data_IF_237725526723
#
_entry.id   IF_237725526723
#
_cell.length_a   1.000
_cell.length_b   1.000
_cell.length_c   1.000
_cell.angle_alpha   90.00
_cell.angle_beta   90.00
_cell.angle_gamma   90.00
#
_symmetry.space_group_name_H-M   'P 1'
#
loop_
_entity.id
_entity.type
_entity.pdbx_description
1 polymer ?
#
# COMPACT_ATOMS: atom_id res chain seq x y z
N UNK A 1 8.97 2.33 24.82
CA UNK A 1 8.55 3.52 24.66
C UNK A 1 7.55 3.10 23.52
N UNK A 2 7.97 2.24 21.99
CA UNK A 2 7.60 2.82 20.68
C UNK A 2 6.53 1.14 20.61
N UNK A 3 6.57 0.23 21.80
CA UNK A 3 5.33 -0.40 21.61
C UNK A 3 4.43 0.32 22.53
N UNK A 4 4.70 0.95 23.62
CA UNK A 4 3.40 1.94 24.30
C UNK A 4 2.73 2.51 23.00
N UNK A 5 3.21 3.40 22.51
CA UNK A 5 2.75 4.29 21.47
C UNK A 5 2.08 3.19 20.40
N UNK A 6 2.44 2.71 20.23
CA UNK A 6 2.08 1.49 18.77
C UNK A 6 0.76 1.01 19.37
N UNK A 7 0.48 0.79 20.43
CA UNK A 7 -0.32 -0.05 21.16
C UNK A 7 -1.45 0.99 21.63
N UNK A 8 -1.26 2.35 21.53
CA UNK A 8 -2.41 3.77 21.92
C UNK A 8 -2.62 3.92 20.56
N UNK A 9 -1.85 3.61 19.33
CA UNK A 9 -2.85 4.14 18.04
C UNK A 9 -3.29 3.11 17.45
N UNK A 10 -3.33 2.01 17.35
CA UNK A 10 -3.80 1.20 17.34
C UNK A 10 -5.43 0.75 17.94
N UNK A 11 -5.40 1.06 19.30
CA UNK A 11 -6.89 1.18 20.42
C UNK A 11 -7.80 2.14 20.09
N UNK A 12 -6.86 3.36 19.56
CA UNK A 12 -8.01 4.31 19.56
C UNK A 12 -8.52 4.13 17.81
N UNK A 13 -7.92 2.87 17.08
CA UNK A 13 -8.15 2.79 15.69
C UNK A 13 -7.59 4.07 14.88
N UNK A 14 -6.54 4.50 15.00
CA UNK A 14 -5.63 5.57 14.49
C UNK A 14 -5.08 4.63 12.84
N UNK A 15 -4.43 3.46 13.18
CA UNK A 15 -4.06 2.51 11.89
C UNK A 15 -4.79 1.71 11.25
N UNK A 16 -5.27 1.82 9.80
CA UNK A 16 -5.97 0.92 9.32
C UNK A 16 -5.59 -0.78 8.95
N UNK A 17 -6.19 -1.30 8.81
CA UNK A 17 -6.13 -2.42 8.32
C UNK A 17 -4.48 -2.71 6.79
N UNK A 18 -3.78 -3.68 6.34
CA UNK A 18 -2.96 -3.70 6.24
C UNK A 18 -3.45 -4.22 4.59
N UNK A 19 -3.79 -2.55 3.34
CA UNK A 19 -3.72 -3.15 2.54
C UNK A 19 -3.47 -3.78 1.53
N UNK A 20 -2.38 -4.29 1.54
CA UNK A 20 -1.59 -5.07 0.64
C UNK A 20 -1.69 -6.65 1.45
N UNK A 21 -2.15 -6.59 2.63
CA UNK A 21 -2.28 -8.20 3.05
C UNK A 21 -3.95 -8.38 2.71
N UNK A 22 -4.71 -7.05 2.92
CA UNK A 22 -6.19 -7.36 2.53
C UNK A 22 -6.42 -7.83 1.15
N UNK A 23 -5.25 -7.31 -0.07
CA UNK A 23 -5.21 -7.29 -1.51
C UNK A 23 -5.04 -9.28 -1.29
N UNK A 24 -3.98 -9.53 -0.76
CA UNK A 24 -2.86 -11.26 -0.73
C UNK A 24 -4.09 -12.06 -0.35
N UNK A 25 -5.08 -11.66 0.82
CA UNK A 25 -5.85 -12.54 1.49
C UNK A 25 -7.05 -12.81 0.20
N UNK A 26 -7.53 -11.60 -0.22
CA UNK A 26 -8.52 -11.28 -0.89
C UNK A 26 -8.27 -12.48 -2.22
N UNK A 27 -7.12 -12.38 -3.18
CA UNK A 27 -6.49 -12.79 -4.05
C UNK A 27 -6.77 -14.49 -4.12
N UNK A 28 -6.33 -14.88 -2.80
CA UNK A 28 -6.01 -16.52 -2.17
C UNK A 28 -7.80 -16.70 -1.81
N UNK A 29 -8.50 -15.90 -1.53
CA UNK A 29 -10.02 -16.55 -1.44
C UNK A 29 -10.31 -16.62 -2.66
N UNK A 30 -10.06 -15.78 -3.88
CA UNK A 30 -9.99 -16.43 -5.35
C UNK A 30 -9.68 -16.89 -6.07
N UNK A 31 -8.74 -17.68 -6.01
CA UNK A 31 -7.73 -18.51 -6.33
C UNK A 31 -8.77 -19.81 -4.98
N UNK A 32 -8.23 -20.81 -4.78
CA UNK A 32 -9.35 -21.88 -3.22
C UNK A 32 -10.76 -21.75 -3.04
N UNK A 33 -11.40 -20.37 -4.15
CA UNK A 33 -12.83 -20.39 -4.15
C UNK A 33 -13.40 -20.35 -2.81
N UNK A 34 -12.92 -19.23 -1.92
CA UNK A 34 -13.51 -19.07 -0.57
C UNK A 34 -14.47 -17.53 -0.97
N UNK A 35 -15.20 -17.47 0.39
CA UNK A 35 -15.79 -16.43 0.58
C UNK A 35 -15.21 -15.10 1.71
N UNK A 36 -14.61 -15.75 2.68
CA UNK A 36 -13.58 -14.95 3.50
C UNK A 36 -14.20 -14.09 3.98
N UNK A 37 -12.94 -13.09 2.63
CA UNK A 37 -13.08 -11.63 2.78
C UNK A 37 -14.25 -10.82 2.21
N UNK A 38 -15.70 -11.59 1.90
CA UNK A 38 -16.81 -11.08 1.85
C UNK A 38 -17.48 -10.64 3.20
N UNK A 39 -17.58 -11.86 4.01
CA UNK A 39 -17.97 -12.00 5.36
C UNK A 39 -17.17 -11.13 6.37
N UNK A 40 -15.81 -11.55 6.41
CA UNK A 40 -14.89 -10.42 7.25
C UNK A 40 -15.16 -8.74 6.54
N UNK A 41 -15.07 -8.55 5.79
CA UNK A 41 -15.74 -6.87 5.21
C UNK A 41 -16.73 -6.37 5.92
N UNK A 42 -17.74 -7.34 5.77
CA UNK A 42 -19.33 -6.99 6.23
C UNK A 42 -19.15 -6.80 7.96
N UNK A 43 -18.01 -7.68 8.38
CA UNK A 43 -18.20 -7.72 9.99
C UNK A 43 -17.21 -6.81 10.64
N UNK A 44 -16.73 -5.98 9.79
CA UNK A 44 -16.08 -4.77 10.41
C UNK A 44 -16.53 -3.27 10.37
N UNK A 45 -16.50 -2.81 11.12
CA UNK A 45 -16.87 -1.09 11.42
C UNK A 45 -15.57 -0.12 11.04
N UNK A 46 -14.73 -0.57 11.08
CA UNK A 46 -13.26 0.41 10.44
C UNK A 46 -13.65 0.61 8.68
N UNK A 47 -13.35 1.72 8.70
CA UNK A 47 -13.51 3.09 7.11
C UNK A 47 -11.90 1.57 6.62
N UNK A 48 -12.17 1.04 5.29
CA UNK A 48 -11.02 0.62 4.54
C UNK A 48 -10.32 1.51 3.88
N UNK A 49 -9.33 0.94 3.64
CA UNK A 49 -8.24 1.85 2.18
C UNK A 49 -8.95 2.01 0.68
N UNK A 50 -9.09 2.57 0.06
CA UNK A 50 -9.84 2.60 -1.23
C UNK A 50 -9.34 1.69 -2.50
N UNK A 51 -8.10 0.89 -2.02
CA UNK A 51 -8.05 -0.54 -2.90
C UNK A 51 -8.70 -1.33 -2.92
N UNK A 52 -8.86 -1.58 -1.01
CA UNK A 52 -9.22 -2.96 -0.76
C UNK A 52 -10.56 -2.75 -0.69
N UNK A 53 -11.38 -1.23 -1.27
CA UNK A 53 -12.90 -1.46 -1.50
C UNK A 53 -12.77 -1.83 -3.01
N UNK A 54 -11.60 -1.70 -3.55
CA UNK A 54 -11.99 -1.70 -4.81
C UNK A 54 -11.59 -3.15 -5.23
N UNK A 55 -10.79 -3.96 -4.32
CA UNK A 55 -10.33 -5.12 -4.18
C UNK A 55 -12.10 -6.11 -3.83
N UNK A 56 -12.72 -5.14 -2.80
CA UNK A 56 -14.06 -6.03 -2.60
C UNK A 56 -14.79 -6.31 -3.80
N UNK A 57 -15.16 -4.72 -4.55
CA UNK A 57 -15.90 -5.31 -5.55
C UNK A 57 -15.39 -5.86 -6.82
N UNK A 58 -14.27 -5.37 -7.17
CA UNK A 58 -13.67 -6.49 -8.38
C UNK A 58 -14.06 -7.67 -7.99
N UNK A 59 -13.73 -8.68 -6.45
CA UNK A 59 -13.93 -10.12 -6.52
C UNK A 59 -15.31 -10.21 -6.70
N UNK A 60 -16.18 -9.43 -5.99
CA UNK A 60 -17.57 -10.01 -5.94
C UNK A 60 -18.28 -10.19 -7.50
N UNK A 61 -17.77 -9.15 -8.67
CA UNK A 61 -17.82 -9.24 -9.93
C UNK A 61 -17.78 -10.22 -10.63
N UNK A 62 -16.29 -10.27 -10.15
CA UNK A 62 -15.95 -11.62 -10.98
C UNK A 62 -16.29 -12.95 -10.53
N UNK A 63 -16.50 -13.47 -9.21
CA UNK A 63 -17.55 -14.63 -9.07
C UNK A 63 -18.76 -14.67 -9.72
N UNK A 64 -19.53 -13.49 -10.01
CA UNK A 64 -20.24 -13.61 -10.63
C UNK A 64 -20.51 -13.59 -12.26
N UNK A 65 -18.64 -14.02 -12.50
CA UNK A 65 -18.74 -14.78 -13.89
C UNK A 65 -18.12 -13.20 -14.59
N UNK A 66 -18.56 -12.46 -14.57
CA UNK A 66 -18.92 -10.81 -15.23
C UNK A 66 -17.53 -10.62 -15.74
N UNK A 67 -17.08 -9.97 -17.06
CA UNK A 67 -15.82 -9.83 -17.75
C UNK A 67 -14.95 -8.33 -17.10
N UNK A 68 -16.00 -7.68 -16.61
CA UNK A 68 -15.88 -6.36 -16.53
C UNK A 68 -15.26 -6.02 -14.92
N UNK A 69 -13.91 -5.96 -14.73
CA UNK A 69 -13.55 -5.67 -13.24
C UNK A 69 -13.24 -4.08 -12.84
N UNK A 70 -13.96 -3.46 -12.29
CA UNK A 70 -13.73 -2.08 -11.66
C UNK A 70 -12.05 -2.63 -10.36
N UNK A 71 -10.78 -1.96 -10.98
CA UNK A 71 -9.58 -2.11 -9.95
C UNK A 71 -9.90 -0.54 -9.86
N UNK A 72 -10.70 0.22 -9.65
CA UNK A 72 -10.14 1.55 -9.34
C UNK A 72 -8.81 1.93 -9.49
N UNK A 73 -8.36 2.94 -8.77
CA UNK A 73 -7.04 3.67 -8.80
C UNK A 73 -5.90 2.49 -8.55
N UNK A 74 -6.26 1.40 -7.96
CA UNK A 74 -5.21 0.14 -7.83
C UNK A 74 -4.13 -0.38 -8.56
N UNK A 75 -3.22 -0.17 -8.26
CA UNK A 75 -2.36 -0.76 -9.22
C UNK A 75 -1.51 -2.11 -8.83
N UNK A 76 -1.72 -2.79 -7.82
CA UNK A 76 -1.52 -3.83 -7.09
C UNK A 76 -2.95 -4.58 -6.81
N UNK A 77 -3.76 -4.52 -7.38
CA UNK A 77 -5.34 -5.12 -7.43
C UNK A 77 -5.05 -5.45 -9.25
N UNK A 78 -4.92 -4.45 -9.76
CA UNK A 78 -4.82 -4.81 -11.38
C UNK A 78 -3.54 -6.03 -11.70
N UNK A 79 -2.35 -5.80 -11.53
CA UNK A 79 -1.70 -6.37 -11.83
C UNK A 79 -1.54 -8.14 -11.38
N UNK A 80 -2.53 -8.17 -9.99
CA UNK A 80 -2.97 -9.88 -9.42
C UNK A 80 -3.56 -10.25 -10.28
N UNK A 81 -5.14 -9.19 -10.39
CA UNK A 81 -6.07 -9.90 -11.20
C UNK A 81 -5.33 -10.15 -12.60
N UNK A 82 -5.06 -9.21 -13.36
CA UNK A 82 -4.05 -9.59 -14.60
C UNK A 82 -4.01 -10.58 -15.13
N UNK A 83 -2.65 -10.88 -13.99
CA UNK A 83 -1.49 -11.97 -14.19
C UNK A 83 -2.45 -13.42 -14.29
N UNK A 84 -3.83 -13.32 -13.10
CA UNK A 84 -4.55 -14.60 -13.25
C UNK A 84 -5.60 -14.98 -14.40
N UNK A 85 -5.74 -13.44 -14.90
CA UNK A 85 -6.74 -13.53 -15.99
C UNK A 85 -5.87 -13.97 -17.17
N UNK A 86 -4.86 -13.51 -17.60
CA UNK A 86 -3.91 -14.12 -18.62
C UNK A 86 -3.72 -15.62 -18.36
N UNK A 87 -2.77 -15.99 -17.20
CA UNK A 87 -2.55 -17.39 -16.92
C UNK A 87 -3.87 -18.44 -17.68
N UNK A 88 -5.22 -18.08 -16.82
CA UNK A 88 -6.59 -18.45 -16.85
C UNK A 88 -6.77 -18.34 -18.08
N UNK A 89 -6.59 -17.68 -19.43
CA UNK A 89 -6.84 -17.57 -20.25
C UNK A 89 -8.64 -17.17 -19.95
N UNK A 90 -9.09 -16.15 -19.44
CA UNK A 90 -10.61 -16.11 -19.30
C UNK A 90 -10.90 -14.49 -19.51
N UNK A 91 -9.61 -14.07 -20.45
CA UNK A 91 -10.36 -12.41 -20.97
C UNK A 91 -11.01 -11.30 -20.33
N UNK A 92 -10.26 -11.15 -18.85
CA UNK A 92 -10.92 -10.19 -18.17
C UNK A 92 -10.65 -8.51 -18.50
N UNK A 93 -11.94 -8.03 -18.83
CA UNK A 93 -11.34 -6.32 -18.71
C UNK A 93 -11.45 -6.08 -17.78
N UNK A 94 -10.43 -4.59 -17.51
CA UNK A 94 -9.77 -3.95 -16.32
C UNK A 94 -10.36 -2.65 -16.21
N UNK A 95 -11.75 -1.62 -15.48
CA UNK A 95 -11.79 -0.49 -15.63
C UNK A 95 -10.90 -0.29 -14.66
N UNK A 96 -10.27 1.19 -15.08
CA UNK A 96 -8.90 1.64 -14.47
C UNK A 96 -9.77 3.29 -14.04
N UNK A 97 -9.02 3.92 -12.61
CA UNK A 97 -9.54 5.47 -12.37
C UNK A 97 -8.57 5.80 -12.38
N UNK A 98 -8.39 7.24 -12.29
CA UNK A 98 -7.28 8.55 -12.07
C UNK A 98 -6.36 7.94 -12.27
N UNK A 99 -5.41 7.76 -11.25
CA UNK A 99 -3.49 7.84 -11.48
C UNK A 99 -3.77 6.66 -12.72
N UNK A 100 -4.28 5.39 -12.18
CA UNK A 100 -4.22 4.41 -12.57
C UNK A 100 -4.09 4.15 -14.19
N UNK A 101 -4.56 4.95 -15.14
CA UNK A 101 -5.48 5.68 -16.08
C UNK A 101 -3.71 5.57 -16.98
N UNK A 102 -2.82 6.53 -16.34
CA UNK A 102 -1.66 6.76 -17.19
C UNK A 102 -0.46 6.39 -16.68
N UNK A 103 -0.44 5.07 -16.20
CA UNK A 103 0.06 4.25 -15.61
C UNK A 103 0.69 3.30 -16.55
N UNK A 104 2.10 3.21 -17.25
CA UNK A 104 2.80 2.11 -17.96
C UNK A 104 2.44 0.76 -16.86
N UNK A 105 2.06 -0.16 -17.86
CA UNK A 105 1.77 -1.43 -17.07
C UNK A 105 1.53 -2.14 -18.11
N UNK A 106 2.40 -3.18 -18.47
CA UNK A 106 2.60 -4.44 -19.47
C UNK A 106 0.89 -5.14 -19.53
N UNK A 107 0.65 -5.25 -20.57
CA UNK A 107 -0.66 -6.54 -20.69
C UNK A 107 0.09 -7.67 -21.39
N UNK A 108 1.37 -7.83 -21.89
CA UNK A 108 2.04 -8.90 -22.74
C UNK A 108 1.47 -10.32 -21.90
N UNK A 109 0.70 -11.47 -22.91
CA UNK A 109 0.21 -12.74 -21.92
C UNK A 109 1.62 -13.37 -22.02
N UNK A 110 2.49 -12.60 -22.57
CA UNK A 110 3.87 -13.80 -21.94
C UNK A 110 4.17 -13.71 -20.84
N UNK A 111 4.51 -12.75 -19.80
CA UNK A 111 4.77 -12.63 -18.60
C UNK A 111 4.13 -13.63 -17.68
N UNK A 112 3.45 -14.68 -18.05
CA UNK A 112 2.97 -15.97 -16.93
C UNK A 112 3.83 -16.44 -17.16
N UNK A 113 4.80 -16.95 -18.18
CA UNK A 113 5.99 -17.98 -18.71
C UNK A 113 7.47 -17.52 -18.24
N UNK A 114 7.35 -15.41 -17.71
CA UNK A 114 8.72 -15.04 -17.25
C UNK A 114 8.98 -15.77 -16.13
N UNK A 115 10.05 -15.70 -15.54
CA UNK A 115 10.80 -16.60 -13.96
C UNK A 115 10.63 -14.85 -13.16
N UNK A 116 10.82 -15.22 -11.75
CA UNK A 116 10.23 -14.28 -11.02
C UNK A 116 11.71 -13.06 -10.79
N UNK A 117 13.04 -13.25 -11.32
CA UNK A 117 13.78 -12.34 -12.01
C UNK A 117 13.36 -11.48 -13.04
N UNK A 118 12.77 -12.00 -13.94
CA UNK A 118 12.42 -11.72 -15.45
C UNK A 118 11.16 -10.45 -14.80
N UNK A 119 9.96 -10.60 -13.96
CA UNK A 119 8.92 -10.18 -13.94
C UNK A 119 9.53 -8.99 -12.60
N UNK A 120 10.54 -9.09 -12.15
CA UNK A 120 10.50 -8.31 -11.02
C UNK A 120 11.56 -6.59 -12.01
N UNK A 121 11.73 -7.17 -13.51
CA UNK A 121 12.54 -5.91 -14.01
C UNK A 121 11.27 -5.35 -15.19
N UNK A 122 10.08 -5.78 -15.08
CA UNK A 122 9.22 -5.39 -15.78
C UNK A 122 8.53 -4.10 -15.00
N UNK A 123 7.77 -3.46 -15.60
CA UNK A 123 6.62 -1.81 -15.17
C UNK A 123 7.61 -0.83 -14.16
N UNK A 124 8.76 -0.72 -14.21
CA UNK A 124 9.42 -0.21 -13.73
C UNK A 124 10.20 -0.67 -12.19
N UNK A 125 10.44 -1.91 -12.48
CA UNK A 125 11.10 -2.61 -11.55
C UNK A 125 10.06 -3.05 -10.14
N UNK A 126 8.83 -3.18 -10.13
CA UNK A 126 7.90 -3.19 -9.10
C UNK A 126 8.18 -4.69 -8.91
N UNK A 127 7.63 -4.93 -7.12
CA UNK A 127 7.59 -6.36 -7.27
C UNK A 127 6.17 -6.57 -7.24
N UNK A 128 5.05 -6.27 -7.93
CA UNK A 128 4.06 -6.57 -8.11
C UNK A 128 3.40 -7.97 -8.99
N UNK A 129 4.66 -7.98 -10.11
CA UNK A 129 3.97 -9.21 -11.44
C UNK A 129 4.75 -10.32 -10.34
N UNK A 130 5.94 -10.17 -9.94
CA UNK A 130 6.44 -11.13 -9.30
C UNK A 130 5.56 -11.73 -7.83
N UNK A 131 4.90 -11.16 -7.33
CA UNK A 131 3.92 -11.09 -6.10
C UNK A 131 2.89 -12.04 -6.77
N UNK A 132 2.23 -11.42 -7.83
CA UNK A 132 0.82 -12.04 -8.91
C UNK A 132 1.34 -13.44 -9.26
N UNK A 133 2.30 -13.70 -9.51
CA UNK A 133 3.19 -14.85 -10.01
C UNK A 133 3.11 -16.11 -8.87
N UNK A 134 3.53 -15.70 -8.02
CA UNK A 134 3.66 -16.16 -7.18
C UNK A 134 2.87 -16.97 -5.72
N UNK A 135 1.45 -15.69 -6.00
CA UNK A 135 0.31 -15.94 -5.44
C UNK A 135 -0.50 -17.11 -6.19
N UNK A 136 -0.41 -16.87 -7.72
CA UNK A 136 -1.20 -17.57 -8.49
C UNK A 136 -0.46 -19.52 -8.33
N UNK A 137 0.66 -19.37 -9.03
CA UNK A 137 1.83 -20.94 -8.71
C UNK A 137 1.61 -21.48 -7.90
N UNK A 138 1.21 -20.73 -6.23
CA UNK A 138 1.93 -21.33 -5.00
C UNK A 138 0.26 -22.11 -4.69
N UNK A 139 -0.70 -21.83 -5.36
CA UNK A 139 -2.45 -23.09 -5.30
C UNK A 139 -1.64 -23.87 -6.43
N UNK A 140 -1.07 -24.53 -6.76
CA UNK A 140 -0.38 -25.83 -7.45
C UNK A 140 0.72 -26.40 -6.77
N UNK A 141 1.57 -25.74 -5.79
CA UNK A 141 2.65 -25.84 -5.49
C UNK A 141 4.12 -25.63 -6.20
N UNK A 142 4.00 -24.83 -7.05
CA UNK A 142 4.78 -24.20 -8.17
C UNK A 142 5.51 -22.52 -8.21
N UNK A 143 5.06 -22.26 -6.80
CA UNK A 143 5.57 -20.99 -6.49
C UNK A 143 6.86 -21.10 -6.31
N UNK A 144 7.99 -20.58 -6.90
CA UNK A 144 9.27 -20.23 -6.80
C UNK A 144 9.73 -18.85 -6.12
N UNK A 145 10.25 -19.09 -5.26
CA UNK A 145 10.88 -18.67 -4.60
C UNK A 145 12.10 -17.52 -4.94
N UNK A 146 12.58 -16.69 -4.81
CA UNK A 146 13.65 -15.61 -5.20
C UNK A 146 14.56 -15.97 -3.80
N UNK A 147 15.83 -15.43 -3.90
CA UNK A 147 16.78 -15.55 -2.73
C UNK A 147 16.71 -13.74 -2.45
N UNK A 148 16.58 -13.58 -1.39
CA UNK A 148 16.45 -11.83 -0.56
C UNK A 148 15.45 -11.30 -2.23
N UNK A 149 14.11 -11.80 -1.68
CA UNK A 149 12.93 -11.05 -1.88
C UNK A 149 13.03 -9.62 -1.51
N UNK A 150 12.53 -8.62 -2.20
CA UNK A 150 11.82 -7.02 -1.62
C UNK A 150 11.26 -7.45 -0.59
N UNK A 151 10.90 -6.91 0.20
CA UNK A 151 9.98 -6.70 0.95
C UNK A 151 8.74 -6.74 1.19
N UNK A 152 7.97 -6.54 -0.04
CA UNK A 152 6.54 -7.12 -0.95
C UNK A 152 6.31 -8.02 -1.42
N UNK A 153 7.64 -8.72 -1.80
CA UNK A 153 7.48 -10.23 -2.14
C UNK A 153 7.79 -11.06 -0.90
N UNK A 154 8.20 -10.67 0.17
CA UNK A 154 8.66 -11.14 0.96
C UNK A 154 6.83 -11.30 1.84
N UNK A 155 6.24 -10.49 1.72
CA UNK A 155 4.95 -10.26 2.42
C UNK A 155 4.16 -11.11 2.01
N UNK A 156 4.19 -11.29 0.15
CA UNK A 156 3.54 -12.27 -0.70
C UNK A 156 3.64 -13.64 -0.09
N UNK A 157 5.24 -14.10 0.30
CA UNK A 157 5.47 -15.35 0.44
C UNK A 157 4.43 -15.81 2.21
N UNK A 158 5.10 -14.76 2.75
CA UNK A 158 4.66 -15.11 4.66
C UNK A 158 2.41 -14.76 4.09
N UNK A 159 1.88 -14.29 3.24
CA UNK A 159 0.79 -13.95 2.94
C UNK A 159 0.34 -16.05 2.35
N UNK A 160 1.19 -16.33 1.97
CA UNK A 160 0.72 -17.73 1.55
C UNK A 160 0.81 -18.43 2.16
N UNK A 161 1.85 -18.70 3.12
CA UNK A 161 2.30 -19.75 4.07
C UNK A 161 1.60 -19.69 5.46
N UNK A 162 0.86 -18.03 5.44
CA UNK A 162 -0.33 -18.05 7.00
C UNK A 162 -1.28 -18.63 6.07
N UNK A 163 -1.89 -18.42 4.75
CA UNK A 163 -3.24 -18.69 4.67
C UNK A 163 -3.21 -20.34 4.34
N UNK A 164 -2.01 -21.19 3.97
CA UNK A 164 -2.16 -22.41 3.96
C UNK A 164 -2.43 -22.83 5.75
N UNK A 165 -1.50 -22.79 6.49
CA UNK A 165 -1.31 -22.88 7.78
C UNK A 165 -2.77 -22.95 8.40
N UNK A 166 -3.57 -21.87 8.22
CA UNK A 166 -4.92 -21.44 8.41
C UNK A 166 -5.46 -22.81 8.01
N UNK A 167 -5.90 -22.69 6.62
CA UNK A 167 -6.25 -24.50 5.73
C UNK A 167 -6.08 -25.42 6.39
N UNK A 168 -4.79 -25.62 6.75
CA UNK A 168 -4.68 -26.79 7.42
C UNK A 168 -5.16 -26.80 9.09
N UNK A 169 -5.15 -26.02 9.32
CA UNK A 169 -6.06 -26.32 10.98
C UNK A 169 -7.37 -25.97 10.66
N UNK A 170 -8.14 -25.82 9.39
CA UNK A 170 -9.38 -25.40 9.31
C UNK A 170 -10.37 -23.96 9.72
N UNK A 171 -9.26 -22.99 9.91
CA UNK A 171 -9.74 -21.52 10.32
C UNK A 171 -9.66 -20.18 9.10
N UNK A 172 -9.93 -19.49 9.43
CA UNK A 172 -10.33 -18.44 8.65
C UNK A 172 -9.15 -17.70 8.53
N UNK A 173 -8.23 -17.39 7.36
CA UNK A 173 -6.80 -16.16 7.97
C UNK A 173 -7.18 -14.97 8.54
N UNK A 174 -6.21 -14.27 9.42
CA UNK A 174 -6.25 -13.03 10.05
C UNK A 174 -5.85 -12.29 9.43
N UNK A 175 -6.38 -11.26 10.40
CA UNK A 175 -6.25 -10.01 10.02
C UNK A 175 -4.81 -8.87 10.13
N UNK A 176 -4.31 -7.92 9.32
CA UNK A 176 -3.02 -7.09 10.32
C UNK A 176 -3.43 -5.97 9.78
N UNK A 177 -3.05 -5.15 10.94
CA UNK A 177 -2.88 -3.97 10.88
C UNK A 177 -1.65 -3.13 9.70
N UNK A 178 -1.96 -2.02 9.26
CA UNK A 178 -0.66 -1.78 8.18
C UNK A 178 0.46 -1.34 9.24
N UNK A 179 1.37 -2.12 8.84
CA UNK A 179 2.90 -2.43 10.01
C UNK A 179 3.66 -1.23 9.14
N UNK A 180 3.42 -0.85 7.87
CA UNK A 180 4.08 0.33 7.33
C UNK A 180 3.76 1.62 7.85
N UNK A 181 2.27 1.91 7.85
CA UNK A 181 2.08 2.95 8.56
C UNK A 181 2.02 2.75 10.06
N UNK A 182 1.68 1.74 10.64
CA UNK A 182 2.39 1.87 12.15
C UNK A 182 3.49 2.45 12.41
N UNK A 183 4.62 2.21 11.55
CA UNK A 183 5.98 2.25 11.99
C UNK A 183 6.06 4.09 11.63
N UNK A 184 5.70 4.28 10.76
CA UNK A 184 5.27 6.22 10.40
C UNK A 184 4.71 6.86 11.31
N UNK A 185 3.38 6.00 11.71
CA UNK A 185 2.48 7.01 12.63
C UNK A 185 3.76 7.16 14.03
N UNK A 186 4.24 5.89 14.55
CA UNK A 186 5.44 6.20 15.98
C UNK A 186 6.47 7.07 15.62
N UNK A 187 7.07 7.08 14.09
CA UNK A 187 7.78 7.82 13.54
C UNK A 187 7.62 9.60 13.83
N UNK A 188 6.42 9.65 13.53
CA UNK A 188 5.97 11.15 13.63
C UNK A 188 5.61 11.05 15.16
N UNK A 189 5.06 10.38 15.83
CA UNK A 189 5.43 10.88 17.26
C UNK A 189 6.92 11.04 17.89
N UNK A 190 7.70 10.30 17.92
CA UNK A 190 8.78 10.62 18.22
C UNK A 190 9.13 12.00 18.03
N UNK A 191 9.17 12.39 17.11
CA UNK A 191 9.71 13.28 16.12
C UNK A 191 8.84 14.63 16.73
N UNK A 192 7.56 14.40 17.02
CA UNK A 192 6.81 15.55 17.90
C UNK A 192 7.17 15.85 19.26
N UNK A 193 7.59 14.45 20.03
CA UNK A 193 7.86 15.04 21.64
C UNK A 193 9.43 14.45 21.58
N UNK A 194 10.10 14.42 20.75
CA UNK A 194 12.00 14.03 20.99
C UNK A 194 12.65 15.31 20.18
N UNK A 195 11.67 15.58 19.13
CA UNK A 195 12.83 16.33 18.18
C UNK A 195 13.50 15.34 17.27
N UNK A 196 13.24 13.85 17.59
CA UNK A 196 14.43 12.77 16.80
C UNK A 196 13.27 12.09 16.45
N UNK A 197 14.02 11.07 15.90
CA UNK A 197 13.23 9.85 15.30
C UNK A 197 14.41 8.45 14.85
N UNK A 198 14.31 6.93 14.88
CA UNK A 198 14.88 6.09 15.06
C UNK A 198 14.65 5.61 13.45
N UNK A 199 13.30 6.05 12.93
CA UNK A 199 12.88 5.43 11.71
C UNK A 199 14.04 5.44 10.83
N UNK A 200 13.80 4.06 9.99
CA UNK A 200 14.90 3.92 9.25
C UNK A 200 13.83 3.22 8.01
N UNK A 201 14.21 4.42 6.68
CA UNK A 201 12.77 3.75 5.40
C UNK A 201 13.40 2.48 5.22
N UNK A 202 12.67 1.26 4.52
CA UNK A 202 13.04 -0.22 4.64
C UNK A 202 12.53 -0.15 3.01
N UNK A 203 11.33 0.16 2.57
CA UNK A 203 10.78 -0.08 1.45
C UNK A 203 10.21 1.14 0.48
N UNK A 204 9.89 1.19 -0.42
CA UNK A 204 9.51 2.19 -1.17
C UNK A 204 8.77 3.24 -0.88
N UNK A 205 7.53 3.45 0.05
CA UNK A 205 6.70 3.54 0.62
C UNK A 205 6.66 4.47 1.79
N UNK A 206 8.11 4.21 2.22
CA UNK A 206 8.62 5.09 3.17
C UNK A 206 9.37 6.34 3.08
N UNK A 207 10.03 6.43 1.31
CA UNK A 207 10.32 7.59 0.98
C UNK A 207 9.90 8.97 1.55
N UNK A 208 8.58 8.94 1.03
CA UNK A 208 7.61 10.77 1.01
C UNK A 208 8.10 10.88 2.63
N UNK A 209 7.94 10.69 3.55
CA UNK A 209 7.81 10.47 5.47
C UNK A 209 9.51 10.75 5.24
N UNK A 210 10.25 9.60 5.03
CA UNK A 210 11.78 9.77 5.24
C UNK A 210 12.36 11.22 4.71
N UNK A 211 11.83 11.61 3.82
CA UNK A 211 12.36 12.75 2.58
C UNK A 211 11.88 13.98 3.77
N UNK A 212 10.46 13.83 4.12
CA UNK A 212 9.98 15.22 4.98
C UNK A 212 10.80 15.42 6.58
N UNK A 213 11.00 14.01 7.06
CA UNK A 213 11.66 14.18 8.12
C UNK A 213 13.32 14.80 7.92
N UNK A 214 13.50 14.81 6.59
CA UNK A 214 14.97 14.63 6.41
C UNK A 214 16.04 14.02 6.71
N UNK A 215 15.57 12.26 6.91
CA UNK A 215 16.14 11.33 7.58
C UNK A 215 16.87 10.84 5.95
N UNK A 216 16.50 11.42 4.41
CA UNK A 216 17.47 10.86 3.56
C UNK A 216 17.05 12.08 2.38
N UNK A 217 18.23 12.01 1.50
CA UNK A 217 18.28 12.78 0.19
C UNK A 217 17.13 12.36 -0.99
N UNK A 218 16.88 13.24 -1.70
CA UNK A 218 15.86 12.90 -3.10
C UNK A 218 17.04 11.63 -3.89
N UNK A 219 18.60 12.46 -4.07
CA UNK A 219 19.48 11.23 -4.87
C UNK A 219 19.55 9.81 -4.24
N UNK A 220 19.61 9.78 -2.27
CA UNK A 220 19.58 8.49 -2.14
C UNK A 220 18.24 7.67 -1.99
N UNK A 221 17.43 8.18 -2.28
CA UNK A 221 15.65 7.92 -2.68
C UNK A 221 15.72 7.37 -3.80
N UNK A 222 16.08 8.02 -4.86
CA UNK A 222 16.33 7.36 -6.26
C UNK A 222 17.18 5.75 -6.41
N UNK A 223 18.32 5.87 -5.39
CA UNK A 223 19.14 4.78 -5.21
C UNK A 223 18.60 3.53 -4.49
N UNK A 224 17.94 4.22 -3.67
CA UNK A 224 17.38 3.05 -2.55
C UNK A 224 15.59 2.43 -3.10
N UNK A 225 15.18 3.59 -3.87
CA UNK A 225 13.53 3.26 -4.09
C UNK A 225 13.48 3.59 -5.53
N UNK A 226 14.51 3.27 -6.90
CA UNK A 226 13.96 4.08 -7.97
C UNK A 226 12.70 3.89 -8.55
N UNK A 227 11.64 2.75 -7.95
CA UNK A 227 10.51 2.58 -8.60
C UNK A 227 9.29 4.00 -8.31
N UNK A 228 9.66 4.60 -7.41
CA UNK A 228 9.19 5.55 -6.72
C UNK A 228 8.86 6.93 -7.71
N UNK A 229 9.76 6.87 -8.76
CA UNK A 229 9.68 7.61 -10.02
C UNK A 229 8.13 7.41 -10.90
N UNK A 230 8.08 6.03 -10.83
CA UNK A 230 6.39 5.23 -11.70
C UNK A 230 5.51 5.33 -10.65
N UNK A 231 5.33 6.12 -9.74
CA UNK A 231 3.61 5.68 -8.75
C UNK A 231 2.79 6.37 -9.23
N UNK A 232 1.81 7.40 -8.81
CA UNK A 232 0.71 8.43 -8.86
C UNK A 232 1.13 9.32 -9.24
N UNK A 233 2.09 9.90 -9.01
CA UNK A 233 2.97 10.92 -9.51
C UNK A 233 4.83 10.68 -9.33
N UNK A 234 5.40 11.18 -10.07
CA UNK A 234 7.25 11.08 -9.85
C UNK A 234 7.04 11.38 -8.63
N UNK A 235 7.43 10.87 -7.38
CA UNK A 235 7.56 10.91 -5.99
C UNK A 235 8.71 12.13 -5.77
N UNK A 236 9.90 11.78 -6.44
CA UNK A 236 11.11 12.71 -6.39
C UNK A 236 10.50 13.58 -6.52
N UNK A 237 10.16 14.30 -7.84
CA UNK A 237 9.75 15.81 -8.34
C UNK A 237 8.68 16.11 -7.28
N UNK A 238 8.02 15.46 -7.01
CA UNK A 238 6.48 16.54 -5.90
C UNK A 238 6.81 16.10 -4.70
N UNK A 239 7.71 15.54 -4.18
CA UNK A 239 8.46 15.89 -2.72
C UNK A 239 8.84 16.89 -2.40
N UNK A 240 9.78 17.21 -3.65
CA UNK A 240 10.50 18.61 -3.56
C UNK A 240 9.47 20.12 -3.61
N UNK A 241 8.56 19.58 -4.52
CA UNK A 241 7.52 20.66 -5.20
C UNK A 241 6.87 20.81 -3.63
N UNK A 242 6.29 19.40 -2.60
CA UNK A 242 5.57 19.61 -1.54
C UNK A 242 6.34 20.84 0.00
N UNK A 243 7.24 19.62 -0.20
CA UNK A 243 8.67 20.49 0.74
C UNK A 243 8.61 22.11 0.52
N UNK A 244 8.92 22.80 -0.79
CA UNK A 244 8.91 24.19 -1.25
C UNK A 244 7.54 24.92 -0.92
N UNK A 245 6.19 24.21 -1.30
CA UNK A 245 5.10 24.73 -0.49
C UNK A 245 5.17 25.03 0.95
N UNK A 246 5.62 24.14 1.38
CA UNK A 246 5.54 24.20 3.05
C UNK A 246 6.36 25.18 3.46
N UNK A 247 7.58 24.74 3.02
CA UNK A 247 8.53 26.05 3.37
C UNK A 247 8.02 27.54 3.11
N UNK A 248 7.27 27.49 2.34
CA UNK A 248 7.07 28.82 1.83
C UNK A 248 5.66 29.32 2.42
N UNK A 249 4.77 28.49 2.76
CA UNK A 249 3.13 28.35 3.63
C UNK A 249 2.24 28.62 2.83
N UNK A 250 2.64 27.87 1.59
CA UNK A 250 1.59 27.33 0.19
C UNK A 250 0.71 26.57 0.80
N UNK A 251 -0.26 26.35 -0.11
CA UNK A 251 -1.20 25.35 0.45
C UNK A 251 -0.83 23.82 -0.84
N UNK A 252 -0.36 22.89 -0.13
CA UNK A 252 0.22 21.28 -0.47
C UNK A 252 -1.11 20.97 -1.75
N UNK A 253 -0.74 21.41 -2.78
CA UNK A 253 -1.63 21.00 -3.82
C UNK A 253 -1.33 19.39 -4.75
N UNK A 254 -0.96 18.45 -4.07
CA UNK A 254 -0.16 17.22 -4.32
C UNK A 254 -1.74 16.28 -4.79
N UNK A 255 -1.57 15.91 -5.70
CA UNK A 255 -2.86 14.54 -5.61
C UNK A 255 -2.50 13.02 -5.47
N UNK A 256 -1.15 12.80 -4.94
CA UNK A 256 -0.76 11.75 -4.33
C UNK A 256 -0.82 11.47 -3.10
N UNK A 257 -1.63 10.85 -2.65
CA UNK A 257 -1.86 10.48 -1.09
C UNK A 257 -0.07 10.38 -0.33
N UNK A 258 0.43 9.93 -0.47
CA UNK A 258 2.17 9.92 0.06
C UNK A 258 2.61 10.98 0.31
N UNK A 259 2.59 12.49 -0.68
CA UNK A 259 3.26 13.56 -0.39
C UNK A 259 2.40 14.38 0.43
N UNK A 260 1.07 14.37 -0.05
CA UNK A 260 0.02 14.60 0.83
C UNK A 260 0.10 14.88 2.21
N UNK A 261 0.40 13.63 2.86
CA UNK A 261 0.08 12.81 4.57
C UNK A 261 2.04 13.61 4.68
N UNK A 262 2.79 13.53 3.69
CA UNK A 262 4.04 13.52 4.60
C UNK A 262 4.26 15.08 4.84
N UNK A 263 3.98 16.18 3.55
CA UNK A 263 3.67 17.31 3.94
C UNK A 263 2.97 18.01 4.89
N UNK A 264 1.95 17.49 5.19
CA UNK A 264 0.89 17.37 6.55
C UNK A 264 1.78 17.57 7.84
N UNK A 265 1.98 16.56 8.22
CA UNK A 265 3.26 15.69 8.76
C UNK A 265 4.38 17.03 8.83
N UNK A 266 5.21 17.42 8.01
CA UNK A 266 6.10 18.36 8.18
C UNK A 266 5.48 19.88 8.22
N UNK A 267 4.39 20.04 7.67
CA UNK A 267 3.42 21.43 8.41
C UNK A 267 3.36 21.49 10.49
N UNK A 268 2.94 20.35 10.75
CA UNK A 268 2.51 20.21 11.91
C UNK A 268 3.99 20.10 12.28
N UNK A 269 5.11 19.81 11.98
CA UNK A 269 6.52 19.79 13.24
C UNK A 269 7.04 20.95 13.26
N UNK A 270 6.81 21.37 12.05
CA UNK A 270 7.25 23.06 12.06
C UNK A 270 6.29 24.22 12.96
N UNK A 271 5.63 23.57 13.11
CA UNK A 271 4.44 24.65 13.75
C UNK A 271 3.68 25.44 12.66
N UNK A 272 3.63 24.99 11.31
CA UNK A 272 2.60 25.52 10.53
C UNK A 272 1.37 25.22 10.68
N UNK A 273 0.37 25.94 9.99
CA UNK A 273 -0.68 25.68 9.70
C UNK A 273 -1.29 24.87 8.54
N UNK A 274 -2.00 23.67 9.02
CA UNK A 274 -2.39 23.01 8.05
C UNK A 274 -2.85 23.36 6.41
N UNK A 275 -2.26 22.93 5.65
CA UNK A 275 -3.04 23.28 4.40
C UNK A 275 -3.06 22.98 2.85
N UNK A 276 -3.86 21.69 2.69
CA UNK A 276 -3.97 20.58 1.87
C UNK A 276 -5.02 21.25 0.66
N UNK A 277 -4.90 20.78 -0.51
CA UNK A 277 -6.07 20.78 -1.39
C UNK A 277 -6.79 20.13 -1.84
N UNK A 278 -6.39 18.74 -1.24
CA UNK A 278 -7.17 17.05 -1.87
C UNK A 278 -6.80 16.60 -0.94
N UNK A 279 -7.42 16.76 0.49
CA UNK A 279 -7.74 16.46 1.23
C UNK A 279 -7.84 14.59 1.48
N UNK A 280 -8.72 14.63 0.64
CA UNK A 280 -9.64 13.16 1.12
C UNK A 280 -8.72 12.49 -0.04
N UNK A 281 -7.47 12.29 -0.59
CA UNK A 281 -6.50 11.32 -1.45
C UNK A 281 -5.74 11.08 -0.59
N UNK A 282 -5.80 11.22 0.88
CA UNK A 282 -4.64 10.27 1.64
C UNK A 282 -5.75 9.04 1.93
N UNK A 283 -7.01 8.96 1.88
CA UNK A 283 -7.98 7.86 2.11
C UNK A 283 -7.68 6.64 1.32
N UNK A 284 -6.55 6.88 0.18
CA UNK A 284 -5.97 5.43 -0.84
C UNK A 284 -5.17 4.64 0.41
N UNK A 285 -4.66 5.15 1.17
CA UNK A 285 -3.79 4.15 1.92
C UNK A 285 -4.41 4.12 3.23
N UNK A 286 -4.77 5.63 3.64
CA UNK A 286 -4.54 5.76 4.97
C UNK A 286 -5.91 6.82 5.55
N UNK A 287 -7.47 6.02 5.70
CA UNK A 287 -8.64 6.64 5.98
C UNK A 287 -8.72 7.23 6.99
N UNK A 288 -8.13 6.91 8.27
CA UNK A 288 -7.62 7.54 9.54
C UNK A 288 -6.95 8.95 9.73
N UNK A 289 -6.16 9.15 8.42
CA UNK A 289 -5.03 10.00 8.56
C UNK A 289 -5.63 11.16 9.29
N UNK A 290 -6.50 11.82 9.10
CA UNK A 290 -6.95 12.97 9.21
C UNK A 290 -7.27 12.84 10.68
N UNK A 291 -8.29 11.76 11.45
CA UNK A 291 -8.45 11.44 13.08
C UNK A 291 -6.88 11.73 13.88
N UNK A 292 -5.73 10.56 13.27
CA UNK A 292 -4.66 11.04 13.44
C UNK A 292 -4.08 11.88 13.71
N UNK A 293 -4.54 13.23 12.53
CA UNK A 293 -3.61 14.20 12.78
C UNK A 293 -4.20 15.37 13.94
N UNK A 294 -5.35 14.98 14.09
CA UNK A 294 -6.39 15.52 15.42
C UNK A 294 -5.77 15.26 16.36
N UNK A 295 -5.54 13.64 16.78
CA UNK A 295 -5.05 12.92 18.09
C UNK A 295 -3.88 13.73 18.10
N UNK A 296 -2.67 13.77 17.40
CA UNK A 296 -1.27 14.15 17.49
C UNK A 296 -1.19 15.58 17.79
N UNK A 297 -2.26 16.43 17.30
CA UNK A 297 -2.29 17.81 17.41
C UNK A 297 -2.89 17.87 18.46
N UNK A 298 -3.71 17.42 19.39
CA UNK A 298 -4.69 17.26 20.89
C UNK A 298 -3.18 17.29 22.33
N UNK A 299 -2.77 15.92 21.82
CA UNK A 299 -1.99 15.51 22.40
C UNK A 299 -0.33 15.98 22.35
N UNK A 300 -0.13 17.24 21.29
CA UNK A 300 0.79 18.28 21.63
C UNK A 300 0.53 18.91 22.77
N UNK A 301 0.08 19.28 23.52
CA UNK A 301 0.26 20.26 24.46
C UNK A 301 0.39 20.13 25.98
N UNK A 302 1.22 18.03 26.00
CA UNK A 302 1.76 18.14 26.98
C UNK A 302 3.22 17.71 27.10
#
# INVERSE_FOLDING_TARGET
MEEAIADVLVRNNLIPWGKSWLIRMGILDLLYNKNRIFSFTKSQKAEFPHDAKSLIRALAVYKEGKTDLDVGESGTLLHFLLFISLATKNGRKFIRHGSLLSRNITYDPSIVYLSPEELGKLDGGTSQLQSASYLFYSRFGLGRKIENPPEMLQLTYDAVDHYKDQMAIGRPWELKRDETLLRQAVAIFEMLKQGKTSFKPKHSEDFCLARALGLITTEEGKKLFPSEANHETNRFLEMERVIADVENSRQIKSIDHRPIYSGTVMQIIQGRKISVKYPAKVGKSWPQFWKFVDFITKNRVG
#
